data_IF_810424308256
#
_entry.id   IF_810424308256
#
_cell.length_a   1.000
_cell.length_b   1.000
_cell.length_c   1.000
_cell.angle_alpha   90.00
_cell.angle_beta   90.00
_cell.angle_gamma   90.00
#
_symmetry.space_group_name_H-M   'P 1'
#
loop_
_entity.id
_entity.type
_entity.pdbx_description
1 polymer ?
#
# COMPACT_ATOMS: atom_id res chain seq x y z
N UNK A 1 3.83 -0.53 1.00
CA UNK A 1 3.41 -1.11 -0.19
C UNK A 1 2.99 0.39 -0.62
N UNK A 2 3.35 0.70 -2.07
CA UNK A 2 3.42 1.75 -2.56
C UNK A 2 2.10 1.46 -3.91
N UNK A 3 1.29 2.69 -3.64
CA UNK A 3 -0.08 3.13 -4.64
C UNK A 3 0.68 3.14 -5.76
N UNK A 4 1.39 4.13 -6.11
CA UNK A 4 1.73 5.20 -7.33
C UNK A 4 2.91 4.57 -8.26
N UNK A 5 2.89 4.10 -9.75
CA UNK A 5 3.71 3.78 -10.91
C UNK A 5 5.02 4.56 -10.11
N UNK A 6 5.24 5.75 -9.98
CA UNK A 6 6.15 6.94 -10.09
C UNK A 6 7.01 6.24 -8.82
N UNK A 7 6.58 5.43 -7.98
CA UNK A 7 7.58 4.85 -6.97
C UNK A 7 8.17 4.11 -7.09
N UNK A 8 7.99 2.90 -8.44
CA UNK A 8 8.38 1.85 -8.57
C UNK A 8 9.57 1.27 -9.32
N UNK A 9 10.40 2.39 -9.72
CA UNK A 9 11.65 2.65 -9.62
C UNK A 9 13.05 2.78 -8.51
N UNK A 10 11.99 3.57 -7.49
CA UNK A 10 12.68 3.49 -5.81
C UNK A 10 12.52 2.71 -5.25
N UNK A 11 11.04 1.91 -5.46
CA UNK A 11 11.45 0.61 -4.48
C UNK A 11 11.96 -1.14 -5.20
N UNK A 12 12.05 -0.54 -6.51
CA UNK A 12 13.46 -1.33 -6.84
C UNK A 12 14.71 -1.20 -6.74
N UNK A 13 15.46 -0.09 -6.53
CA UNK A 13 16.50 0.13 -6.22
C UNK A 13 16.55 -0.23 -4.85
N UNK A 14 15.50 0.05 -3.79
CA UNK A 14 15.97 -0.23 -2.73
C UNK A 14 16.02 -1.82 -2.23
N UNK A 15 14.59 -2.44 -3.07
CA UNK A 15 14.80 -4.13 -3.29
C UNK A 15 15.97 -4.36 -3.48
N UNK A 16 16.98 -3.60 -4.38
CA UNK A 16 18.18 -4.71 -4.91
C UNK A 16 19.16 -3.87 -3.74
N UNK A 17 19.15 -2.74 -2.88
CA UNK A 17 20.28 -2.41 -2.28
C UNK A 17 20.02 -3.16 -0.98
N UNK A 18 19.11 -4.06 -0.63
CA UNK A 18 18.70 -4.74 0.75
C UNK A 18 18.62 -6.25 0.45
N UNK A 19 19.35 -6.88 -1.33
CA UNK A 19 19.34 -7.71 -1.45
C UNK A 19 17.75 -8.68 -1.77
N UNK A 20 16.51 -8.47 -1.45
CA UNK A 20 15.39 -8.64 -1.43
C UNK A 20 15.24 -9.62 -2.66
N UNK A 21 14.32 -10.86 -2.04
CA UNK A 21 14.09 -11.68 -3.20
C UNK A 21 12.91 -11.03 -3.77
N UNK A 22 12.75 -11.40 -5.45
CA UNK A 22 11.22 -10.92 -6.16
C UNK A 22 10.80 -12.28 -6.14
N UNK A 23 9.65 -11.63 -5.95
CA UNK A 23 8.25 -12.43 -6.28
C UNK A 23 7.61 -12.10 -7.69
N UNK A 24 6.84 -13.09 -8.38
CA UNK A 24 5.83 -12.93 -9.20
C UNK A 24 4.49 -12.14 -8.69
N UNK A 25 4.13 -11.24 -9.22
CA UNK A 25 3.01 -10.63 -8.76
C UNK A 25 2.07 -9.62 -10.04
N UNK A 26 2.12 -10.39 -11.43
CA UNK A 26 2.06 -9.50 -12.62
C UNK A 26 2.04 -8.45 -12.53
N UNK A 27 1.35 -6.57 -12.93
CA UNK A 27 2.01 -6.11 -13.34
C UNK A 27 3.04 -4.92 -11.95
N UNK A 28 2.72 -5.67 -10.88
CA UNK A 28 3.73 -5.10 -9.76
C UNK A 28 4.77 -5.88 -9.33
N UNK A 29 5.34 -4.86 -8.86
CA UNK A 29 6.74 -5.40 -7.79
C UNK A 29 6.39 -5.93 -6.83
N UNK A 30 7.00 -7.75 -6.37
CA UNK A 30 7.10 -8.30 -5.01
C UNK A 30 8.25 -8.34 -4.65
N UNK A 31 9.33 -7.74 -3.82
CA UNK A 31 9.93 -8.37 -3.26
C UNK A 31 10.02 -8.82 -1.10
N UNK A 32 10.96 -9.36 -1.27
CA UNK A 32 10.55 -9.47 0.57
C UNK A 32 11.92 -10.42 1.04
N UNK A 33 12.22 -10.18 2.25
CA UNK A 33 13.70 -10.45 2.92
C UNK A 33 13.06 -10.59 4.16
N UNK A 34 13.83 -11.67 5.05
CA UNK A 34 13.44 -11.79 6.44
C UNK A 34 13.06 -10.71 7.43
N UNK A 35 13.50 -9.91 6.68
CA UNK A 35 13.18 -8.49 7.85
C UNK A 35 12.19 -7.91 7.46
N UNK A 36 11.81 -7.01 6.05
CA UNK A 36 10.29 -6.72 5.70
C UNK A 36 10.14 -6.94 4.08
N UNK A 37 9.21 -6.25 3.56
CA UNK A 37 8.89 -6.79 2.30
C UNK A 37 8.44 -5.71 1.73
N UNK A 38 8.77 -5.16 0.76
CA UNK A 38 8.11 -4.15 -0.63
C UNK A 38 7.05 -4.79 -2.40
N UNK A 39 6.39 -4.12 -2.06
CA UNK A 39 5.17 -4.48 -2.76
C UNK A 39 5.10 -3.19 -3.47
N UNK A 40 4.83 -3.13 -4.82
CA UNK A 40 3.86 -1.76 -5.80
C UNK A 40 4.38 -1.92 -7.59
N UNK A 41 4.00 -1.48 -7.92
CA UNK A 41 2.67 -0.18 -7.40
C UNK A 41 1.14 -0.51 -7.57
N UNK A 42 0.44 -0.68 -6.82
CA UNK A 42 -0.89 -1.00 -6.19
C UNK A 42 -1.96 -0.19 -6.51
N UNK A 43 -2.17 0.55 -7.71
CA UNK A 43 -3.35 1.39 -8.01
C UNK A 43 -4.36 0.81 -8.41
N UNK A 44 -5.73 1.13 -7.61
CA UNK A 44 -6.69 0.81 -7.22
C UNK A 44 -6.86 -0.29 -6.39
N UNK A 45 -8.32 -0.30 -5.70
CA UNK A 45 -8.44 -1.50 -4.96
C UNK A 45 -8.06 -2.92 -5.27
N UNK A 46 -8.83 -3.30 -6.35
CA UNK A 46 -8.10 -4.86 -6.45
C UNK A 46 -6.58 -4.98 -6.52
N UNK A 47 -5.98 -4.01 -7.48
CA UNK A 47 -4.44 -4.34 -7.35
C UNK A 47 -3.82 -4.17 -5.70
N UNK A 48 -4.70 -3.36 -5.35
CA UNK A 48 -4.37 -2.81 -3.75
C UNK A 48 -4.21 -4.60 -2.80
N UNK A 49 -5.29 -4.99 -2.98
CA UNK A 49 -5.79 -5.91 -2.04
C UNK A 49 -4.98 -7.55 -3.00
N UNK A 50 -4.82 -7.56 -3.51
CA UNK A 50 -3.76 -8.62 -4.42
C UNK A 50 -2.21 -8.61 -4.22
N UNK A 51 -2.02 -7.35 -3.89
CA UNK A 51 -0.39 -7.29 -3.36
C UNK A 51 -0.46 -7.42 -2.05
N UNK A 52 -1.59 -6.74 -1.01
CA UNK A 52 -2.08 -6.89 0.37
C UNK A 52 -2.03 -8.49 0.71
N UNK A 53 -2.90 -9.49 0.03
CA UNK A 53 -3.27 -11.14 0.41
C UNK A 53 -1.68 -11.74 0.16
N UNK A 54 -0.67 -11.31 -0.85
CA UNK A 54 0.42 -11.72 -0.90
C UNK A 54 1.28 -11.29 0.10
N UNK A 55 1.52 -10.03 0.49
CA UNK A 55 1.98 -9.96 1.62
C UNK A 55 1.82 -10.61 2.77
N UNK A 56 0.50 -10.69 3.22
CA UNK A 56 -0.02 -11.20 4.47
C UNK A 56 0.19 -13.18 4.32
N UNK A 57 -0.14 -13.58 2.94
CA UNK A 57 1.06 -14.96 2.68
C UNK A 57 2.09 -15.14 2.66
N UNK A 58 3.01 -13.61 2.78
CA UNK A 58 4.38 -14.02 3.05
C UNK A 58 4.75 -13.82 4.25
N UNK A 59 3.70 -13.43 5.26
CA UNK A 59 4.39 -13.62 6.52
C UNK A 59 4.62 -11.97 6.90
N UNK A 60 3.88 -11.07 6.29
CA UNK A 60 3.91 -9.69 6.42
C UNK A 60 2.54 -9.57 7.81
N UNK A 61 2.44 -8.69 8.78
CA UNK A 61 1.90 -8.10 9.81
C UNK A 61 1.52 -7.18 9.66
N UNK A 62 2.13 -6.05 9.76
CA UNK A 62 1.89 -5.12 9.81
C UNK A 62 2.58 -4.42 7.92
N UNK A 63 1.40 -3.50 7.67
CA UNK A 63 1.09 -3.16 6.24
C UNK A 63 0.82 -1.80 6.22
N UNK A 64 2.37 -0.77 5.92
CA UNK A 64 1.74 0.48 5.47
C UNK A 64 1.42 0.32 4.44
N UNK A 65 1.07 1.39 3.81
CA UNK A 65 0.67 1.87 2.30
C UNK A 65 0.89 2.91 2.19
N UNK A 66 1.48 3.86 1.28
CA UNK A 66 1.75 4.96 1.30
C UNK A 66 1.65 5.56 -0.32
N UNK A 67 1.33 6.76 -0.59
CA UNK A 67 0.78 7.04 -1.97
C UNK A 67 0.68 8.63 -1.93
N UNK A 68 -0.03 9.07 -2.96
CA UNK A 68 -0.30 10.34 -3.44
C UNK A 68 -1.80 10.53 -2.94
N UNK A 69 -2.24 11.91 -3.03
CA UNK A 69 -3.69 12.17 -2.93
C UNK A 69 -4.17 13.72 -2.85
N UNK A 70 -5.12 13.94 -3.68
CA UNK A 70 -5.85 15.36 -3.63
C UNK A 70 -6.41 15.58 -2.77
N UNK A 71 -6.07 16.68 -1.79
CA UNK A 71 -6.86 17.36 -1.35
C UNK A 71 -7.99 18.45 -1.84
N UNK A 72 -9.17 18.03 -0.42
CA UNK A 72 -10.57 18.29 -0.65
C UNK A 72 -11.25 19.13 0.12
N UNK A 73 -9.84 19.74 0.83
CA UNK A 73 -9.76 21.21 2.10
C UNK A 73 -8.54 21.93 1.51
N UNK A 74 -9.21 23.34 1.33
CA UNK A 74 -8.00 24.49 1.78
C UNK A 74 -6.72 24.22 2.52
N UNK A 75 -7.25 23.87 3.48
CA UNK A 75 -5.83 23.63 4.94
C UNK A 75 -4.88 23.06 4.72
N UNK A 76 -4.80 21.78 3.48
CA UNK A 76 -3.91 20.31 3.27
C UNK A 76 -3.18 20.93 1.89
N UNK A 77 -2.17 21.38 1.68
CA UNK A 77 -1.59 22.08 0.97
C UNK A 77 -1.05 20.84 -0.39
N UNK A 78 -0.58 21.20 -1.19
CA UNK A 78 0.64 20.27 -1.83
C UNK A 78 1.80 19.94 -1.17
N UNK A 79 2.10 18.59 -0.99
CA UNK A 79 3.39 18.26 -0.43
C UNK A 79 3.51 17.84 0.84
N UNK A 80 2.05 18.42 1.76
CA UNK A 80 1.57 18.09 3.47
C UNK A 80 1.73 16.81 3.17
N UNK A 81 1.91 16.07 4.77
CA UNK A 81 1.53 14.94 4.45
C UNK A 81 0.45 14.78 5.73
N UNK A 82 -0.15 13.54 4.64
CA UNK A 82 -1.70 13.26 5.41
C UNK A 82 -1.55 11.93 5.88
N UNK A 83 -1.54 11.82 7.05
CA UNK A 83 -1.89 10.44 8.02
C UNK A 83 -3.43 10.43 8.44
N UNK A 84 -4.88 9.54 7.28
CA UNK A 84 -5.82 8.87 7.35
C UNK A 84 -6.00 8.53 8.56
N UNK A 85 -6.97 8.95 9.46
CA UNK A 85 -7.80 7.92 10.59
C UNK A 85 -8.49 7.00 10.30
N UNK A 86 -9.10 7.41 9.09
CA UNK A 86 -10.39 6.56 8.78
C UNK A 86 -10.52 6.53 6.98
N UNK A 87 -11.40 6.18 6.39
CA UNK A 87 -11.35 5.94 5.21
C UNK A 87 -12.68 6.23 4.57
N UNK A 88 -13.42 6.52 3.51
CA UNK A 88 -14.77 6.07 2.47
C UNK A 88 -14.41 5.28 1.73
N UNK A 89 -15.14 4.32 1.43
CA UNK A 89 -15.02 3.34 0.58
C UNK A 89 -15.90 3.56 -0.78
N UNK A 90 -15.40 3.74 -1.76
CA UNK A 90 -16.40 4.56 -2.81
C UNK A 90 -15.91 3.41 -3.91
N UNK A 91 -15.28 2.39 -3.90
CA UNK A 91 -14.87 1.45 -4.90
C UNK A 91 -15.70 -0.30 -4.31
N UNK A 92 -15.55 -0.96 -5.30
CA UNK A 92 -16.27 -2.76 -5.48
C UNK A 92 -15.60 -3.78 -4.74
N UNK A 93 -14.54 -3.35 -4.24
CA UNK A 93 -13.55 -4.56 -3.59
C UNK A 93 -13.67 -4.81 -2.14
N UNK A 94 -13.43 -3.69 -1.24
CA UNK A 94 -13.53 -3.42 -0.23
C UNK A 94 -15.04 -4.28 0.50
N UNK A 95 -16.32 -4.18 -0.33
CA UNK A 95 -17.38 -4.71 0.19
C UNK A 95 -17.35 -6.02 0.38
N UNK A 96 -16.08 -6.86 -0.33
CA UNK A 96 -16.15 -8.62 -0.03
C UNK A 96 -15.36 -8.77 1.08
N UNK A 97 -14.95 -7.73 2.00
CA UNK A 97 -14.18 -7.82 2.96
C UNK A 97 -14.53 -7.41 4.43
N UNK A 98 -15.91 -7.33 3.92
CA UNK A 98 -16.85 -6.81 5.27
C UNK A 98 -15.97 -5.78 6.17
N UNK A 99 -15.58 -4.70 5.33
CA UNK A 99 -14.36 -3.34 5.89
C UNK A 99 -15.06 -2.65 6.95
N UNK A 100 -16.42 -3.04 7.06
CA UNK A 100 -17.82 -1.50 7.49
C UNK A 100 -17.63 -0.35 7.47
N UNK A 101 -18.82 0.74 7.31
CA UNK A 101 -19.07 1.23 6.94
C UNK A 101 -18.03 2.36 7.23
N UNK A 102 -17.11 2.70 8.23
CA UNK A 102 -15.65 3.00 8.53
C UNK A 102 -14.33 2.68 8.62
N UNK A 103 -13.73 1.94 7.72
CA UNK A 103 -12.52 1.83 7.82
C UNK A 103 -11.51 2.25 8.50
N UNK A 104 -10.79 1.48 9.34
CA UNK A 104 -9.78 2.66 9.94
C UNK A 104 -8.14 1.65 10.27
N UNK A 105 -7.35 2.71 10.19
CA UNK A 105 -5.70 2.11 10.09
C UNK A 105 -5.68 1.33 11.82
N UNK A 106 -4.82 0.56 11.54
CA UNK A 106 -4.22 0.12 12.96
C UNK A 106 -4.11 1.16 13.86
N UNK A 107 -4.37 0.92 15.51
CA UNK A 107 -3.72 2.35 16.33
C UNK A 107 -2.78 2.42 16.41
N UNK A 108 -1.96 1.35 16.35
CA UNK A 108 -0.71 1.11 16.48
C UNK A 108 0.77 1.60 15.49
N UNK A 109 -0.05 1.65 14.28
CA UNK A 109 0.56 2.01 13.27
C UNK A 109 0.17 3.47 12.89
N UNK A 110 -0.99 4.11 13.28
CA UNK A 110 -0.93 5.64 13.43
C UNK A 110 0.18 6.65 13.19
#
# INVERSE_FOLDING_TARGET
MAANPSDVPRLRKLAAEHSLKQHFLFHSGLYSSDHFFLAGPAVGAPMAVMCLEKLIALGAKDIILYGWCGSLVPALKALDILVPTWALSEEGTSGHYEAGDRPQPDPELR
#
